data_IF_983321137084
#
_entry.id   IF_983321137084
#
_cell.length_a   1.000
_cell.length_b   1.000
_cell.length_c   1.000
_cell.angle_alpha   90.00
_cell.angle_beta   90.00
_cell.angle_gamma   90.00
#
_symmetry.space_group_name_H-M   'P 1'
#
loop_
_entity.id
_entity.type
_entity.pdbx_description
1 polymer ?
#
# COMPACT_ATOMS: atom_id res chain seq x y z
N UNK A 1 -18.09 19.76 -16.43
CA UNK A 1 -17.13 19.55 -15.36
C UNK A 1 -17.52 20.33 -13.96
N UNK A 2 -18.58 19.59 -13.06
CA UNK A 2 -19.09 19.93 -12.04
C UNK A 2 -18.12 19.94 -11.15
N UNK A 3 -17.28 20.71 -10.81
CA UNK A 3 -17.15 20.32 -9.56
C UNK A 3 -17.82 21.12 -8.10
N UNK A 4 -18.16 19.47 -7.26
CA UNK A 4 -19.22 19.98 -6.31
C UNK A 4 -19.18 21.15 -5.91
N UNK A 5 -19.98 22.52 -6.06
CA UNK A 5 -19.95 23.64 -6.02
C UNK A 5 -21.16 23.94 -4.51
N UNK A 6 -20.18 22.99 -3.60
CA UNK A 6 -21.11 23.87 -2.65
C UNK A 6 -20.21 24.96 -1.97
N UNK A 7 -20.95 26.29 -2.59
CA UNK A 7 -19.63 27.61 -2.13
C UNK A 7 -19.22 27.27 -0.76
N UNK A 8 -17.91 28.34 -0.98
CA UNK A 8 -17.43 28.82 0.74
C UNK A 8 -18.53 29.38 2.10
N UNK A 9 -19.01 28.87 2.55
CA UNK A 9 -19.98 30.38 3.39
C UNK A 9 -19.20 31.59 3.90
N UNK A 10 -19.76 32.44 3.32
CA UNK A 10 -19.34 33.96 2.83
C UNK A 10 -18.77 34.08 4.99
N UNK A 11 -19.33 33.46 5.65
CA UNK A 11 -19.11 33.43 7.46
C UNK A 11 -18.76 32.51 7.76
N UNK A 12 -17.70 32.43 8.66
CA UNK A 12 -17.57 31.08 9.71
C UNK A 12 -18.43 31.12 10.76
N UNK A 13 -19.37 30.08 10.26
CA UNK A 13 -20.23 29.67 11.20
C UNK A 13 -21.04 28.20 11.77
N UNK A 14 -21.92 28.23 12.11
CA UNK A 14 -22.50 26.36 12.31
C UNK A 14 -22.28 25.94 10.76
N UNK A 15 -22.81 26.47 9.90
CA UNK A 15 -23.30 26.55 8.32
C UNK A 15 -21.67 26.08 7.74
N UNK A 16 -20.53 26.85 7.98
CA UNK A 16 -19.46 26.33 7.68
C UNK A 16 -18.71 25.13 8.36
N UNK A 17 -19.47 25.35 9.56
CA UNK A 17 -18.31 24.21 10.59
C UNK A 17 -19.38 22.25 10.21
N UNK A 18 -20.70 22.45 9.89
CA UNK A 18 -21.57 21.53 9.51
C UNK A 18 -20.57 21.23 7.88
N UNK A 19 -20.10 21.68 7.15
CA UNK A 19 -19.59 21.59 6.08
C UNK A 19 -18.29 21.22 6.19
N UNK A 20 -17.45 21.96 6.89
CA UNK A 20 -16.16 21.31 6.73
C UNK A 20 -16.20 19.92 8.12
N UNK A 21 -16.61 19.65 8.63
CA UNK A 21 -16.65 18.39 9.80
C UNK A 21 -17.69 17.35 9.47
N UNK A 22 -18.51 17.20 8.10
CA UNK A 22 -19.58 16.04 7.98
C UNK A 22 -18.73 15.41 7.05
N UNK A 23 -18.39 14.16 7.49
CA UNK A 23 -17.99 13.15 6.91
C UNK A 23 -18.97 12.51 5.56
N UNK A 24 -18.27 13.11 4.15
CA UNK A 24 -18.51 12.90 3.24
C UNK A 24 -17.56 11.25 2.50
N UNK A 25 -17.94 10.68 1.63
CA UNK A 25 -17.29 9.59 0.89
C UNK A 25 -15.72 10.27 -0.17
N UNK A 26 -16.28 11.49 -0.45
CA UNK A 26 -15.17 12.24 -1.14
C UNK A 26 -14.10 12.62 -0.10
N UNK A 27 -14.76 13.32 0.95
CA UNK A 27 -13.69 13.81 2.32
C UNK A 27 -12.21 11.89 3.13
N UNK A 28 -13.63 11.28 3.04
CA UNK A 28 -13.09 9.70 3.31
C UNK A 28 -11.88 9.43 2.38
N UNK A 29 -11.96 9.62 1.13
CA UNK A 29 -11.33 9.11 -0.05
C UNK A 29 -10.03 9.65 -0.12
N UNK A 30 -9.86 11.19 0.47
CA UNK A 30 -8.73 12.05 0.39
C UNK A 30 -7.78 11.78 1.49
N UNK A 31 -8.61 11.78 3.02
CA UNK A 31 -7.96 10.85 4.29
C UNK A 31 -7.15 9.52 4.08
N UNK A 32 -8.06 8.65 3.26
CA UNK A 32 -7.66 7.28 3.33
C UNK A 32 -6.38 7.38 2.31
N UNK A 33 -6.56 8.00 1.36
CA UNK A 33 -5.22 8.57 0.20
C UNK A 33 -4.13 8.98 1.35
N UNK A 34 -4.30 9.96 2.02
CA UNK A 34 -3.22 10.80 2.07
C UNK A 34 -3.01 9.65 3.21
N UNK A 35 -3.21 8.89 4.33
CA UNK A 35 -3.18 7.92 5.12
C UNK A 35 -2.06 6.84 4.37
N UNK A 36 -2.87 6.02 3.55
CA UNK A 36 -2.08 5.09 2.64
C UNK A 36 -0.38 5.69 1.59
N UNK A 37 -0.86 6.81 1.69
CA UNK A 37 0.35 7.21 0.50
C UNK A 37 1.45 7.92 1.88
N UNK A 38 1.46 8.44 3.04
CA UNK A 38 1.94 8.45 3.84
C UNK A 38 2.76 7.44 4.37
N UNK A 39 2.20 6.20 4.82
CA UNK A 39 2.34 5.32 5.38
C UNK A 39 3.39 4.07 3.88
N UNK A 40 3.64 4.55 3.04
CA UNK A 40 3.73 3.85 2.17
C UNK A 40 5.21 5.16 2.02
N UNK A 41 5.32 5.82 1.53
CA UNK A 41 6.45 6.33 1.97
C UNK A 41 7.14 6.17 3.20
N UNK A 42 6.79 6.34 4.49
CA UNK A 42 7.14 5.66 5.94
C UNK A 42 8.25 4.62 5.89
N UNK A 43 6.68 3.70 5.86
CA UNK A 43 6.93 2.40 6.30
C UNK A 43 8.38 1.57 4.90
N UNK A 44 7.69 2.37 3.73
CA UNK A 44 8.16 0.92 2.42
C UNK A 44 9.78 1.89 2.83
N UNK A 45 9.91 3.20 2.80
CA UNK A 45 11.31 3.53 2.43
C UNK A 45 11.99 3.75 3.55
N UNK A 46 11.78 5.31 4.36
CA UNK A 46 12.25 5.35 5.35
C UNK A 46 12.74 4.59 6.81
N UNK A 47 11.46 4.45 7.03
CA UNK A 47 11.38 3.64 8.28
C UNK A 47 12.26 2.25 8.36
N UNK A 48 12.05 1.28 7.25
CA UNK A 48 12.55 -0.19 6.87
C UNK A 48 14.05 0.31 6.57
N UNK A 49 14.33 1.22 6.06
CA UNK A 49 15.80 1.40 5.50
C UNK A 49 16.34 2.23 6.92
N UNK A 50 16.15 3.01 7.48
CA UNK A 50 16.46 3.58 8.92
C UNK A 50 16.74 2.27 9.73
N UNK A 51 15.66 1.29 10.00
CA UNK A 51 15.82 0.46 11.12
C UNK A 51 16.53 -0.98 10.48
N UNK A 52 16.86 -1.22 9.02
CA UNK A 52 17.77 -1.96 9.41
C UNK A 52 19.10 -1.56 8.67
N UNK A 53 19.58 0.32 8.66
CA UNK A 53 20.68 0.39 9.52
C UNK A 53 21.09 0.14 10.70
N UNK A 54 19.93 0.23 11.57
CA UNK A 54 20.14 0.88 13.02
C UNK A 54 20.36 -0.61 14.24
N UNK A 55 19.70 -1.72 13.25
CA UNK A 55 19.41 -2.77 14.16
C UNK A 55 20.66 -4.24 13.81
N UNK A 56 20.45 -4.99 14.19
CA UNK A 56 21.06 -6.33 14.36
C UNK A 56 20.11 -7.29 13.12
N UNK A 57 20.43 -7.90 12.11
CA UNK A 57 19.47 -8.13 11.06
C UNK A 57 18.65 -9.59 11.52
N UNK A 58 18.59 -9.75 12.98
CA UNK A 58 17.53 -10.79 13.32
C UNK A 58 16.81 -9.97 14.06
N UNK A 59 16.89 -8.34 14.58
CA UNK A 59 15.84 -8.11 15.40
C UNK A 59 15.49 -7.11 14.32
N UNK A 60 15.89 -6.60 13.34
CA UNK A 60 15.53 -5.85 12.51
C UNK A 60 14.17 -6.80 11.60
N UNK A 61 14.55 -7.78 11.42
CA UNK A 61 13.60 -9.38 11.05
C UNK A 61 12.08 -9.62 11.62
N UNK A 62 12.61 -9.34 13.13
CA UNK A 62 11.48 -9.99 14.30
C UNK A 62 10.92 -8.94 14.02
N UNK A 63 11.62 -7.36 14.45
CA UNK A 63 10.22 -5.62 14.11
C UNK A 63 9.48 -5.66 13.16
N UNK A 64 10.26 -5.91 11.62
CA UNK A 64 9.52 -5.79 10.28
C UNK A 64 8.42 -6.96 10.32
N UNK A 65 8.57 -8.37 11.03
CA UNK A 65 7.52 -9.08 11.41
C UNK A 65 6.13 -8.67 12.19
N UNK A 66 6.38 -7.89 12.65
CA UNK A 66 5.35 -7.22 13.56
C UNK A 66 4.71 -5.79 12.84
N UNK A 67 5.50 -5.15 12.13
CA UNK A 67 5.36 -3.76 11.64
C UNK A 67 4.76 -4.20 10.19
N UNK A 68 5.16 -5.26 9.37
CA UNK A 68 4.83 -5.18 7.75
C UNK A 68 3.11 -6.13 7.74
N UNK A 69 2.66 -6.32 9.28
CA UNK A 69 1.33 -6.81 9.12
C UNK A 69 0.61 -6.04 8.54
N UNK A 70 0.76 -4.99 10.10
CA UNK A 70 0.41 -4.04 9.96
C UNK A 70 -0.21 -2.54 8.64
N UNK A 71 1.09 -2.91 8.00
CA UNK A 71 1.15 -1.73 6.98
C UNK A 71 0.68 -2.07 5.96
N UNK A 72 0.89 -4.18 5.41
CA UNK A 72 -0.31 -4.26 4.51
C UNK A 72 -1.82 -4.53 4.14
N UNK A 73 -1.79 -4.80 6.02
CA UNK A 73 -3.52 -4.56 6.31
C UNK A 73 -4.44 -2.95 6.02
N UNK A 74 -3.39 -1.95 6.82
CA UNK A 74 -3.74 -0.82 6.30
C UNK A 74 -3.76 0.27 4.83
N UNK A 75 -2.63 -0.51 4.07
CA UNK A 75 -2.45 -0.26 2.57
C UNK A 75 -3.47 -0.98 1.77
N UNK A 76 -3.65 -2.42 2.12
CA UNK A 76 -4.77 -3.49 1.37
C UNK A 76 -6.62 -3.04 1.63
N UNK A 77 -6.23 -2.29 2.83
CA UNK A 77 -7.58 -2.02 3.19
C UNK A 77 -7.74 -0.12 2.39
N UNK A 78 -6.94 0.15 2.59
CA UNK A 78 -6.85 1.59 2.20
C UNK A 78 -7.51 1.41 0.66
N UNK A 79 -6.12 1.22 -0.28
CA UNK A 79 -6.47 0.71 -1.86
C UNK A 79 -7.61 0.70 -2.00
N UNK A 80 -8.19 -1.04 -1.31
CA UNK A 80 -9.46 -1.25 -1.93
C UNK A 80 -11.08 -0.17 -1.28
N UNK A 81 -10.58 0.47 -0.34
CA UNK A 81 -11.80 1.66 -0.48
C UNK A 81 -11.30 3.04 -1.33
N UNK A 82 -10.05 3.01 -1.95
CA UNK A 82 -10.12 4.09 -2.61
C UNK A 82 -10.30 3.61 -4.06
N UNK A 83 -9.68 2.37 -4.16
CA UNK A 83 -10.47 1.70 -6.02
C UNK A 83 -12.31 1.71 -5.48
N UNK A 84 -12.83 1.42 -4.62
CA UNK A 84 -14.35 1.14 -4.27
C UNK A 84 -14.91 2.81 -4.41
N UNK A 85 -14.50 3.64 -3.87
CA UNK A 85 -15.37 5.14 -3.65
C UNK A 85 -14.96 6.11 -4.89
N UNK A 86 -13.39 5.56 -5.52
CA UNK A 86 -13.61 5.95 -6.82
C UNK A 86 -14.69 5.08 -7.81
N UNK A 87 -14.66 4.18 -7.88
CA UNK A 87 -15.75 3.74 -8.45
C UNK A 87 -16.88 4.04 -8.35
N UNK A 88 -17.23 4.38 -6.88
CA UNK A 88 -18.81 4.90 -7.00
C UNK A 88 -18.95 6.33 -6.98
N UNK A 89 -18.05 7.10 -6.93
CA UNK A 89 -18.52 8.53 -7.58
C UNK A 89 -18.20 8.88 -8.89
N UNK A 90 -17.88 7.67 -9.75
CA UNK A 90 -17.36 7.76 -10.93
C UNK A 90 -18.25 7.05 -11.68
N UNK A 91 -19.87 6.53 -11.13
CA UNK A 91 -20.27 5.07 -11.41
C UNK A 91 -20.88 5.51 -13.11
N UNK A 92 -21.13 6.59 -13.17
CA UNK A 92 -22.25 6.87 -13.91
C UNK A 92 -21.82 6.90 -15.40
N UNK A 93 -19.71 7.22 -15.39
CA UNK A 93 -19.03 7.26 -16.71
C UNK A 93 -18.67 5.71 -16.82
N UNK A 94 -18.45 5.28 -15.78
CA UNK A 94 -17.44 3.88 -15.71
C UNK A 94 -18.63 3.20 -16.17
N UNK A 95 -19.67 2.74 -15.65
CA UNK A 95 -20.46 1.73 -16.35
C UNK A 95 -21.25 2.16 -17.59
N UNK A 96 -20.96 3.12 -18.43
CA UNK A 96 -22.23 3.66 -19.39
C UNK A 96 -21.11 2.73 -20.28
N UNK A 97 -21.83 2.08 -21.43
CA UNK A 97 -20.81 1.02 -22.51
C UNK A 97 -20.65 2.23 -23.71
N UNK A 98 -21.29 3.36 -23.82
CA UNK A 98 -20.15 3.68 -25.08
C UNK A 98 -18.92 4.55 -24.50
N UNK A 99 -18.44 4.60 -23.05
CA UNK A 99 -17.38 4.79 -22.77
C UNK A 99 -15.80 4.35 -23.57
N UNK A 100 -15.38 4.72 -23.88
CA UNK A 100 -13.67 4.07 -24.47
C UNK A 100 -13.05 3.51 -23.10
N UNK A 101 -12.43 2.19 -23.12
CA UNK A 101 -11.70 1.59 -22.99
C UNK A 101 -10.49 2.71 -21.64
N UNK A 102 -10.28 3.75 -22.89
CA UNK A 102 -9.19 4.74 -23.19
C UNK A 102 -9.30 5.78 -22.31
N UNK A 103 -10.61 5.96 -21.58
CA UNK A 103 -11.61 6.80 -20.91
C UNK A 103 -10.32 7.44 -19.63
N UNK A 104 -10.06 8.41 -19.67
CA UNK A 104 -8.49 8.84 -18.00
C UNK A 104 -9.80 7.85 -17.07
N UNK A 105 -10.97 8.61 -16.81
CA UNK A 105 -11.85 7.76 -15.54
C UNK A 105 -11.65 6.64 -15.45
N UNK A 106 -11.82 5.60 -16.67
CA UNK A 106 -11.91 3.92 -16.50
C UNK A 106 -10.24 3.20 -16.30
N UNK A 107 -9.32 4.31 -17.16
CA UNK A 107 -7.99 4.13 -16.46
C UNK A 107 -7.40 4.25 -15.14
N UNK A 108 -7.77 5.59 -14.73
CA UNK A 108 -7.78 5.66 -13.63
C UNK A 108 -8.36 4.56 -12.46
N UNK A 109 -9.54 4.23 -12.53
CA UNK A 109 -10.00 2.81 -12.15
C UNK A 109 -9.05 1.72 -11.94
N UNK A 110 -8.80 1.37 -13.01
CA UNK A 110 -8.22 0.21 -13.47
C UNK A 110 -6.68 0.69 -12.52
N UNK A 111 -6.23 1.69 -12.12
CA UNK A 111 -4.82 1.66 -11.28
C UNK A 111 -5.13 1.57 -10.08
N UNK A 112 -6.40 2.18 -9.77
CA UNK A 112 -6.77 1.72 -8.30
C UNK A 112 -6.86 0.73 -7.97
N UNK A 113 -7.95 -0.57 -9.09
CA UNK A 113 -8.04 -1.58 -8.30
C UNK A 113 -6.96 -2.60 -8.81
N UNK A 114 -5.59 -1.94 -9.42
CA UNK A 114 -4.49 -3.06 -9.82
C UNK A 114 -3.88 -2.92 -8.72
N UNK A 115 -3.35 -1.22 -8.21
CA UNK A 115 -2.94 -1.26 -6.42
C UNK A 115 -3.31 -2.20 -5.28
N UNK A 116 -5.08 -2.13 -5.24
CA UNK A 116 -5.90 -2.83 -4.59
C UNK A 116 -5.64 -4.22 -4.77
N UNK A 117 -5.32 -4.71 -5.57
CA UNK A 117 -5.14 -6.44 -6.00
C UNK A 117 -4.05 -6.73 -5.42
N UNK A 118 -2.96 -6.06 -5.79
CA UNK A 118 -1.80 -6.04 -5.57
C UNK A 118 -1.41 -5.76 -3.96
N UNK A 119 -1.60 -4.99 -3.44
CA UNK A 119 -1.61 -4.80 -2.02
C UNK A 119 -2.47 -6.08 -1.18
N UNK A 120 -3.61 -6.72 -1.35
CA UNK A 120 -4.08 -7.72 -0.79
C UNK A 120 -3.39 -8.88 -1.32
N UNK A 121 -2.70 -9.32 -2.39
CA UNK A 121 -1.79 -10.33 -2.51
C UNK A 121 -0.52 -10.20 -1.76
N UNK A 122 -0.22 -9.01 -1.35
CA UNK A 122 0.86 -8.72 -0.72
C UNK A 122 1.14 -9.16 0.68
N UNK A 123 -0.52 -8.38 1.29
CA UNK A 123 -1.15 -8.62 2.64
C UNK A 123 -1.24 -10.39 2.69
N UNK A 124 -2.19 -10.92 2.11
CA UNK A 124 -2.72 -12.37 2.47
C UNK A 124 -1.93 -13.81 1.86
N UNK A 125 -0.96 -12.73 0.76
CA UNK A 125 0.42 -14.14 0.15
C UNK A 125 1.30 -14.26 0.33
N UNK A 126 2.10 -13.29 -0.07
CA UNK A 126 3.26 -13.10 -0.41
C UNK A 126 4.22 -12.26 0.61
N UNK A 127 3.57 -11.33 1.77
CA UNK A 127 4.42 -11.14 2.68
C UNK A 127 3.95 -12.11 3.95
N UNK A 128 3.12 -13.10 4.25
CA UNK A 128 2.83 -14.21 4.90
C UNK A 128 3.84 -15.05 4.73
N UNK A 129 4.05 -15.57 3.48
CA UNK A 129 4.54 -16.67 3.09
C UNK A 129 6.53 -15.96 3.29
N UNK A 130 6.93 -14.65 2.87
CA UNK A 130 7.82 -14.51 3.19
C UNK A 130 8.82 -14.56 4.76
N UNK A 131 7.86 -13.82 5.41
CA UNK A 131 7.66 -14.01 6.95
C UNK A 131 7.83 -15.27 7.59
N UNK A 132 7.09 -16.24 7.09
CA UNK A 132 7.35 -17.69 7.70
C UNK A 132 8.69 -18.26 6.92
N UNK A 133 8.76 -17.85 5.80
CA UNK A 133 10.37 -18.25 5.61
C UNK A 133 11.95 -17.53 5.95
N UNK A 134 11.32 -16.11 6.44
CA UNK A 134 12.31 -15.62 7.45
C UNK A 134 12.53 -15.99 8.95
N UNK A 135 10.98 -16.69 9.58
CA UNK A 135 11.41 -17.52 10.69
C UNK A 135 12.03 -18.80 10.38
N UNK A 136 11.48 -19.67 9.54
CA UNK A 136 12.41 -20.69 9.48
C UNK A 136 13.89 -20.73 9.19
N UNK A 137 13.93 -19.47 8.31
CA UNK A 137 15.76 -19.14 7.71
C UNK A 137 16.66 -18.93 9.78
N UNK A 138 15.69 -18.15 10.78
CA UNK A 138 16.62 -18.24 11.82
C UNK A 138 16.83 -18.99 12.57
N UNK A 139 15.71 -20.01 12.63
CA UNK A 139 15.54 -21.26 13.80
C UNK A 139 16.77 -21.93 13.04
N UNK A 140 16.70 -21.86 11.68
CA UNK A 140 18.14 -23.20 11.03
C UNK A 140 19.88 -22.28 11.69
N UNK A 141 19.32 -20.60 11.78
CA UNK A 141 20.94 -19.82 11.64
C UNK A 141 21.06 -20.39 13.17
N UNK A 142 20.18 -20.39 14.07
CA UNK A 142 20.18 -20.88 16.00
C UNK A 142 20.90 -22.50 15.36
N UNK A 143 20.11 -22.99 15.02
CA UNK A 143 20.74 -24.50 15.17
C UNK A 143 22.10 -24.83 14.32
N UNK A 144 22.31 -23.96 12.93
CA UNK A 144 23.77 -24.34 12.71
C UNK A 144 25.14 -24.01 13.24
N UNK A 145 24.45 -22.40 14.17
CA UNK A 145 25.49 -21.93 14.75
C UNK A 145 26.12 -20.77 14.09
N UNK A 146 25.91 -20.65 12.67
CA UNK A 146 26.19 -19.78 11.37
C UNK A 146 25.26 -18.77 11.03
N UNK A 147 25.54 -18.34 10.51
CA UNK A 147 24.87 -16.63 9.39
C UNK A 147 24.82 -17.42 8.41
N UNK A 148 23.37 -16.78 8.10
CA UNK A 148 22.98 -17.86 6.31
C UNK A 148 24.27 -16.74 5.17
N UNK A 149 24.58 -16.18 5.45
CA UNK A 149 26.10 -15.87 4.66
C UNK A 149 27.18 -16.43 4.30
N UNK A 150 27.57 -17.36 5.71
CA UNK A 150 28.77 -18.29 5.70
C UNK A 150 28.74 -19.06 4.58
N UNK A 151 30.00 -19.24 4.03
CA UNK A 151 30.08 -20.28 2.65
C UNK A 151 30.21 -21.77 3.22
N UNK A 152 29.55 -21.98 4.46
CA UNK A 152 29.53 -23.09 4.76
C UNK A 152 28.14 -23.94 5.02
N UNK A 153 27.12 -23.11 5.27
CA UNK A 153 26.07 -22.91 5.58
C UNK A 153 25.46 -24.36 4.96
N UNK A 154 24.55 -25.04 5.28
CA UNK A 154 23.60 -25.98 4.89
C UNK A 154 22.48 -26.02 3.33
N UNK A 155 22.68 -26.45 2.59
CA UNK A 155 22.31 -26.68 1.26
C UNK A 155 20.58 -25.76 1.78
N UNK A 156 20.41 -26.62 2.42
CA UNK A 156 18.65 -25.88 3.15
C UNK A 156 18.75 -24.84 3.45
N UNK A 157 19.85 -24.17 4.39
CA UNK A 157 19.58 -22.44 4.11
C UNK A 157 20.33 -21.81 2.89
N UNK A 158 20.83 -22.46 2.16
CA UNK A 158 21.38 -21.56 0.85
C UNK A 158 19.47 -21.48 0.05
N UNK A 159 18.89 -22.66 0.02
CA UNK A 159 17.14 -22.66 -0.76
C UNK A 159 16.51 -21.76 0.18
N UNK A 160 16.58 -21.78 1.60
CA UNK A 160 15.69 -20.93 2.50
C UNK A 160 16.12 -19.39 1.96
N UNK A 161 17.22 -19.38 1.99
CA UNK A 161 17.42 -17.67 1.61
C UNK A 161 17.51 -17.55 0.00
N UNK A 162 17.57 -18.02 -0.71
CA UNK A 162 17.21 -18.02 -2.20
C UNK A 162 15.51 -17.87 -2.47
N UNK A 163 14.63 -18.54 -1.44
CA UNK A 163 13.01 -18.66 -1.75
C UNK A 163 12.87 -17.21 -0.60
N UNK A 164 13.66 -16.67 0.31
CA UNK A 164 13.27 -15.30 0.68
C UNK A 164 13.84 -14.17 -0.04
N UNK A 165 14.73 -14.22 -0.76
CA UNK A 165 15.21 -13.15 -1.59
C UNK A 165 13.90 -13.53 -2.84
N UNK A 166 13.12 -14.33 -3.01
CA UNK A 166 12.18 -14.25 -3.92
C UNK A 166 10.94 -13.51 -3.73
N UNK A 167 10.40 -13.74 -2.30
CA UNK A 167 9.15 -13.62 -1.97
C UNK A 167 9.75 -12.11 -1.97
N UNK A 168 11.12 -11.77 -0.87
CA UNK A 168 10.62 -10.20 -0.68
C UNK A 168 10.81 -9.69 -1.85
N UNK A 169 11.46 -9.87 -2.68
CA UNK A 169 11.30 -9.35 -4.72
C UNK A 169 10.35 -8.80 -4.95
N UNK A 170 8.98 -9.93 -4.95
CA UNK A 170 7.76 -10.06 -5.18
C UNK A 170 7.12 -8.97 -4.36
N UNK A 171 7.21 -8.79 -3.07
CA UNK A 171 6.38 -8.22 -2.17
C UNK A 171 7.07 -6.69 -2.18
N UNK A 172 8.25 -6.64 -2.35
CA UNK A 172 8.99 -5.02 -3.13
C UNK A 172 8.21 -4.62 -4.50
N UNK A 173 8.05 -5.34 -5.37
CA UNK A 173 7.24 -5.12 -6.62
C UNK A 173 6.16 -4.74 -6.66
N UNK A 174 5.25 -5.77 -5.76
CA UNK A 174 3.49 -5.17 -5.58
C UNK A 174 3.32 -4.07 -4.89
N UNK A 175 4.32 -3.63 -3.44
CA UNK A 175 4.84 -2.62 -2.79
C UNK A 175 4.84 -1.14 -3.69
N UNK A 176 5.55 -1.63 -5.07
CA UNK A 176 6.21 -0.26 -5.93
C UNK A 176 5.10 0.07 -6.61
N UNK A 177 4.07 -1.04 -7.24
CA UNK A 177 3.26 -0.74 -8.06
C UNK A 177 2.16 0.19 -7.52
N UNK A 178 2.09 -0.48 -5.95
CA UNK A 178 1.26 0.67 -5.29
C UNK A 178 1.27 2.03 -5.06
N UNK A 179 2.68 2.59 -4.94
CA UNK A 179 3.36 3.69 -4.53
C UNK A 179 3.34 4.26 -5.79
N UNK A 180 3.86 3.72 -7.03
CA UNK A 180 3.24 4.82 -8.03
C UNK A 180 1.85 4.79 -8.51
N UNK A 181 1.29 3.82 -8.09
CA UNK A 181 -0.66 4.12 -8.65
C UNK A 181 -1.27 5.28 -7.67
N UNK A 182 -0.75 5.28 -5.79
CA UNK A 182 -0.63 6.26 -5.09
C UNK A 182 -0.47 7.80 -5.76
N UNK A 183 1.15 7.48 -6.67
CA UNK A 183 1.65 9.32 -7.08
C UNK A 183 0.78 9.63 -7.42
N UNK A 184 0.10 8.79 -8.81
CA UNK A 184 -0.59 9.08 -9.88
C UNK A 184 -1.83 9.58 -9.45
N UNK A 185 -3.01 8.91 -8.60
CA UNK A 185 -4.03 9.24 -7.52
C UNK A 185 -3.58 10.44 -7.18
N UNK A 186 -2.68 11.00 -6.44
CA UNK A 186 -2.32 12.34 -5.99
C UNK A 186 -2.21 13.40 -6.92
N UNK A 187 -1.75 12.79 -8.43
CA UNK A 187 -1.75 14.05 -9.61
C UNK A 187 -3.06 14.02 -10.02
N UNK A 188 -4.02 12.75 -9.96
CA UNK A 188 -5.55 13.03 -10.52
C UNK A 188 -5.94 13.63 -9.46
N UNK A 189 -5.88 13.99 -8.07
CA UNK A 189 -6.49 14.27 -6.87
C UNK A 189 -6.31 16.09 -7.41
N UNK A 190 -4.87 16.30 -7.78
CA UNK A 190 -4.72 17.74 -7.72
C UNK A 190 -5.35 18.83 -8.82
N UNK A 191 -5.27 17.69 -10.22
CA UNK A 191 -5.93 18.51 -11.29
C UNK A 191 -7.30 18.27 -11.50
N UNK A 192 -8.03 17.04 -11.06
CA UNK A 192 -9.40 16.87 -11.74
C UNK A 192 -10.47 17.09 -10.52
N UNK A 193 -9.79 16.63 -9.02
CA UNK A 193 -10.72 16.33 -8.20
C UNK A 193 -11.24 15.00 -7.92
N UNK A 194 -12.14 14.38 -7.21
CA UNK A 194 -13.24 13.54 -7.11
C UNK A 194 -14.16 13.80 -8.01
#
# INVERSE_FOLDING_TARGET
MALINRPIPSQVGLAFAKQLFAPTLRSGHYFIWATVFGASIWQGSIGAYTSFKALPRRDFGRLQAKLFPVYFSLTAGGTAFLAASFAVLHHGRILKSTTSAWDPTIVQSVVLATASVAQALNYFVVGRKATQVMFKRHALEAAEGKDYSDPTVSAQMKDLTKNFSKLHGYSTILNMACFSALIVQGFWLANFGL
#
